data_IF_300620200349
#
_entry.id   IF_300620200349
#
_cell.length_a   1.000
_cell.length_b   1.000
_cell.length_c   1.000
_cell.angle_alpha   90.00
_cell.angle_beta   90.00
_cell.angle_gamma   90.00
#
_symmetry.space_group_name_H-M   'P 1'
#
loop_
_entity.id
_entity.type
_entity.pdbx_description
1 polymer ?
#
# COMPACT_ATOMS: atom_id res chain seq x y z
N UNK A 1 -2.55 14.93 -25.32
CA UNK A 1 -3.64 16.07 -25.04
C UNK A 1 -4.06 16.89 -23.81
N UNK A 2 -4.71 18.44 -23.27
CA UNK A 2 -4.25 18.74 -22.08
C UNK A 2 -6.11 17.68 -21.54
N UNK A 3 -7.03 17.04 -22.10
CA UNK A 3 -8.00 15.93 -21.59
C UNK A 3 -7.23 14.89 -21.42
N UNK A 4 -6.13 14.45 -21.31
CA UNK A 4 -5.26 13.06 -20.81
C UNK A 4 -4.68 13.90 -19.79
N UNK A 5 -3.97 14.94 -19.67
CA UNK A 5 -3.64 15.21 -18.16
C UNK A 5 -4.64 15.46 -17.33
N UNK A 6 -5.71 15.84 -17.24
CA UNK A 6 -6.91 15.52 -16.58
C UNK A 6 -7.44 14.89 -15.97
N UNK A 7 -7.39 13.76 -16.75
CA UNK A 7 -7.67 12.26 -16.52
C UNK A 7 -6.94 11.45 -15.70
N UNK A 8 -5.59 11.69 -15.46
CA UNK A 8 -4.73 11.28 -15.42
C UNK A 8 -4.15 11.92 -13.85
N UNK A 9 -4.41 13.19 -13.56
CA UNK A 9 -4.48 13.62 -12.31
C UNK A 9 -5.98 13.66 -11.45
N UNK A 10 -7.16 13.00 -12.52
CA UNK A 10 -8.61 12.58 -11.79
C UNK A 10 -8.24 10.94 -11.73
N UNK A 11 -7.89 9.94 -11.79
CA UNK A 11 -7.06 9.28 -11.22
C UNK A 11 -6.20 9.13 -10.14
N UNK A 12 -5.26 9.86 -10.48
CA UNK A 12 -3.99 9.79 -9.27
C UNK A 12 -4.82 10.59 -7.93
N UNK A 13 -5.71 11.47 -8.51
CA UNK A 13 -6.95 11.72 -6.77
C UNK A 13 -7.59 10.92 -6.26
N UNK A 14 -8.30 9.93 -7.17
CA UNK A 14 -8.80 8.77 -6.75
C UNK A 14 -8.37 7.96 -6.40
N UNK A 15 -6.90 7.56 -6.36
CA UNK A 15 -6.21 6.73 -5.78
C UNK A 15 -5.89 6.77 -4.23
N UNK A 16 -5.12 8.41 -4.68
CA UNK A 16 -4.96 9.11 -3.18
C UNK A 16 -6.37 8.71 -2.42
N UNK A 17 -7.36 9.13 -2.45
CA UNK A 17 -8.70 8.66 -2.05
C UNK A 17 -8.86 7.40 -1.66
N UNK A 18 -8.71 6.70 -2.41
CA UNK A 18 -9.11 5.15 -2.33
C UNK A 18 -7.98 4.66 -1.01
N UNK A 19 -6.68 5.38 -0.84
CA UNK A 19 -5.33 4.92 -0.30
C UNK A 19 -5.65 5.67 1.07
N UNK A 20 -5.87 6.52 1.33
CA UNK A 20 -6.24 7.07 2.54
C UNK A 20 -7.63 6.35 3.19
N UNK A 21 -8.67 6.37 1.84
CA UNK A 21 -9.39 5.00 2.74
C UNK A 21 -9.05 3.85 3.18
N UNK A 22 -8.25 3.21 2.63
CA UNK A 22 -6.88 1.68 3.18
C UNK A 22 -6.40 2.05 4.61
N UNK A 23 -6.28 3.30 4.73
CA UNK A 23 -5.13 3.58 6.08
C UNK A 23 -6.44 3.44 6.89
N UNK A 24 -7.31 4.04 6.63
CA UNK A 24 -8.77 4.01 8.28
C UNK A 24 -9.64 2.99 8.28
N UNK A 25 -9.22 1.97 6.92
CA UNK A 25 -9.93 0.65 7.07
C UNK A 25 -9.24 0.10 8.74
N UNK A 26 -10.63 -0.47 9.29
CA UNK A 26 -10.36 -1.13 10.42
C UNK A 26 -9.44 -2.66 10.37
N UNK A 27 -9.26 -3.41 10.54
CA UNK A 27 -9.01 -5.11 10.64
C UNK A 27 -9.97 -5.66 10.44
N UNK A 28 -10.56 -6.14 9.32
CA UNK A 28 -11.89 -6.81 8.82
C UNK A 28 -11.00 -8.27 8.27
N UNK A 29 -11.41 -9.70 8.33
CA UNK A 29 -11.30 -10.56 8.32
C UNK A 29 -11.51 -11.06 6.85
N UNK A 30 -12.75 -10.09 6.28
CA UNK A 30 -13.38 -10.02 4.58
C UNK A 30 -12.45 -9.30 3.73
N UNK A 31 -11.50 -8.28 4.10
CA UNK A 31 -11.30 -7.04 3.31
C UNK A 31 -10.21 -6.92 3.48
N UNK A 32 -8.60 -7.47 2.52
CA UNK A 32 -7.49 -7.00 2.55
C UNK A 32 -6.28 -8.18 2.57
N UNK A 33 -5.43 -8.17 2.65
CA UNK A 33 -3.90 -9.65 1.83
C UNK A 33 -3.77 -10.19 2.95
N UNK A 34 -4.80 -10.96 2.64
CA UNK A 34 -4.87 -13.10 3.12
C UNK A 34 -3.78 -13.22 3.01
N UNK A 35 -2.93 -12.86 4.34
CA UNK A 35 -1.86 -13.75 4.33
C UNK A 35 -2.37 -14.77 5.59
N UNK A 36 -1.65 -15.90 5.98
CA UNK A 36 -1.91 -16.93 7.08
C UNK A 36 -1.47 -16.46 8.53
N UNK A 37 -0.51 -15.90 8.13
CA UNK A 37 0.38 -15.19 9.49
C UNK A 37 -0.73 -14.09 9.63
N UNK A 38 -1.57 -12.99 8.99
CA UNK A 38 -1.90 -12.05 9.54
C UNK A 38 -3.33 -12.09 10.45
N UNK A 39 -3.26 -13.47 10.30
CA UNK A 39 -4.55 -14.39 11.04
C UNK A 39 -4.16 -14.30 12.81
N UNK A 40 -3.22 -14.99 12.81
CA UNK A 40 -2.58 -15.39 13.82
C UNK A 40 -2.18 -13.73 14.52
N UNK A 41 -1.85 -12.99 14.06
CA UNK A 41 -1.37 -11.70 15.06
C UNK A 41 -1.92 -10.79 14.60
N UNK A 42 -3.14 -9.72 14.49
CA UNK A 42 -3.95 -8.62 14.25
C UNK A 42 -2.62 -7.22 14.24
N UNK A 43 -2.02 -7.03 15.33
CA UNK A 43 -0.77 -6.32 14.89
C UNK A 43 0.11 -5.99 13.69
N UNK A 44 0.27 -7.40 13.26
CA UNK A 44 0.83 -7.37 11.71
C UNK A 44 0.27 -7.11 10.78
N UNK A 45 -1.01 -7.34 11.01
CA UNK A 45 -2.50 -6.95 9.79
C UNK A 45 -2.17 -5.28 9.74
N UNK A 46 -2.59 -4.38 11.09
CA UNK A 46 -2.78 -3.37 11.03
C UNK A 46 -1.47 -2.37 10.72
N UNK A 47 -0.35 -3.11 10.95
CA UNK A 47 1.16 -2.24 10.48
C UNK A 47 0.79 -2.04 9.10
N UNK A 48 0.77 -3.37 8.63
CA UNK A 48 0.73 -3.62 7.22
C UNK A 48 -0.14 -2.53 6.44
N UNK A 49 -1.20 -3.05 6.46
CA UNK A 49 -2.03 -2.04 6.20
C UNK A 49 -2.35 -0.61 6.20
N UNK A 50 -1.46 -0.32 7.36
CA UNK A 50 -1.51 0.95 7.42
C UNK A 50 -0.54 1.90 6.31
N UNK A 51 0.78 0.63 6.53
CA UNK A 51 1.84 1.39 5.37
C UNK A 51 1.12 1.10 3.84
N UNK A 52 0.47 0.08 3.47
CA UNK A 52 0.15 0.06 2.29
C UNK A 52 -0.69 1.26 1.71
N UNK A 53 -1.74 1.35 2.60
CA UNK A 53 -2.54 2.51 2.52
C UNK A 53 -2.18 3.84 2.11
N UNK A 54 -1.19 4.21 3.35
CA UNK A 54 -0.04 5.36 3.23
C UNK A 54 0.66 5.32 2.16
N UNK A 55 1.54 4.86 1.65
CA UNK A 55 2.04 4.25 0.32
C UNK A 55 1.57 4.60 -0.83
N UNK A 56 -0.27 3.82 -1.16
CA UNK A 56 -1.27 4.02 -2.26
C UNK A 56 -1.73 5.70 -2.23
N UNK A 57 -1.42 6.13 -0.85
CA UNK A 57 -1.82 8.03 -0.94
C UNK A 57 -1.13 8.68 -1.49
N UNK A 58 0.32 8.78 -0.82
CA UNK A 58 1.60 9.00 -1.62
C UNK A 58 1.42 8.58 -3.10
N UNK A 59 1.35 7.31 -3.06
CA UNK A 59 1.52 7.50 -4.72
C UNK A 59 0.03 8.21 -5.73
N UNK A 60 -0.52 7.75 -5.40
CA UNK A 60 -1.77 8.65 -5.91
C UNK A 60 -1.60 10.40 -5.90
N UNK A 61 -1.24 11.14 -4.67
CA UNK A 61 -1.27 12.24 -4.91
C UNK A 61 0.20 12.69 -6.00
N UNK A 62 1.28 11.82 -5.39
CA UNK A 62 2.39 12.30 -6.49
C UNK A 62 1.77 12.20 -8.10
N UNK A 63 1.02 11.14 -8.10
CA UNK A 63 0.57 11.26 -9.68
C UNK A 63 -0.03 12.36 -10.00
N UNK A 64 -0.88 12.80 -9.02
CA UNK A 64 -1.69 13.78 -9.46
C UNK A 64 -1.36 15.30 -9.97
N UNK A 65 -0.04 15.60 -8.80
CA UNK A 65 0.79 16.52 -8.78
C UNK A 65 1.83 16.28 -10.65
N UNK A 66 2.45 15.05 -10.80
CA UNK A 66 2.81 14.89 -11.85
C UNK A 66 2.26 15.27 -13.27
N UNK A 67 0.59 14.83 -13.16
CA UNK A 67 -0.20 14.88 -14.10
C UNK A 67 -0.26 16.48 -14.39
N UNK A 68 -0.27 17.32 -13.66
CA UNK A 68 0.21 18.53 -13.54
C UNK A 68 0.80 19.22 -14.70
N UNK A 69 2.30 18.93 -15.03
CA UNK A 69 3.73 19.40 -15.28
C UNK A 69 3.94 18.38 -16.21
N UNK A 70 4.09 17.14 -16.17
CA UNK A 70 4.25 16.13 -17.13
C UNK A 70 2.68 15.75 -18.10
N UNK A 71 3.76 14.63 -18.93
CA UNK A 71 2.73 13.86 -20.34
C UNK A 71 1.59 12.92 -18.99
N UNK A 72 0.80 12.83 -19.50
CA UNK A 72 -0.30 11.90 -19.18
C UNK A 72 0.03 10.57 -18.69
N UNK A 73 0.46 9.83 -20.00
CA UNK A 73 2.05 8.56 -19.99
C UNK A 73 3.21 8.87 -19.25
N UNK A 74 3.26 9.66 -18.73
CA UNK A 74 4.73 9.54 -17.55
C UNK A 74 3.70 9.69 -16.51
N UNK A 75 2.74 10.50 -16.03
CA UNK A 75 1.84 10.44 -15.01
C UNK A 75 1.12 9.14 -14.17
N UNK A 76 0.93 8.35 -15.38
CA UNK A 76 0.16 6.99 -15.38
C UNK A 76 1.42 5.89 -15.20
N UNK A 77 2.81 6.14 -16.16
CA UNK A 77 3.51 4.93 -15.78
C UNK A 77 4.08 5.47 -14.11
N UNK A 78 4.05 6.05 -13.52
CA UNK A 78 4.14 6.46 -12.37
C UNK A 78 3.38 5.99 -11.30
N UNK A 79 2.20 6.08 -11.85
CA UNK A 79 0.91 5.22 -10.72
C UNK A 79 1.14 3.89 -10.98
N UNK A 80 1.23 3.55 -11.98
CA UNK A 80 1.21 1.86 -12.03
C UNK A 80 2.74 0.98 -11.71
N UNK A 81 3.73 1.96 -11.49
CA UNK A 81 5.15 1.53 -11.05
C UNK A 81 5.17 1.86 -9.49
N UNK A 82 4.14 2.39 -8.63
CA UNK A 82 4.32 3.34 -7.33
C UNK A 82 3.09 2.16 -6.94
N UNK A 83 2.23 1.24 -7.83
CA UNK A 83 1.16 0.72 -7.47
C UNK A 83 1.58 -0.68 -7.47
N UNK A 84 2.66 -1.30 -7.81
CA UNK A 84 3.13 -2.53 -8.03
C UNK A 84 4.11 -2.50 -7.28
N UNK A 85 5.27 -1.31 -6.72
CA UNK A 85 6.52 -1.14 -5.29
C UNK A 85 5.37 -0.88 -4.30
N UNK A 86 4.21 -0.62 -4.42
CA UNK A 86 3.08 -0.82 -3.01
C UNK A 86 2.98 -2.08 -3.01
N UNK A 87 2.58 -2.45 -3.52
CA UNK A 87 2.13 -4.08 -3.52
C UNK A 87 3.62 -5.01 -3.19
N UNK A 88 4.50 -4.71 -3.47
CA UNK A 88 5.51 -5.64 -3.23
C UNK A 88 6.48 -5.08 -1.70
N UNK A 89 6.05 -4.08 -1.46
CA UNK A 89 6.95 -3.56 -0.23
C UNK A 89 6.09 -3.89 0.75
N UNK A 90 4.38 -3.77 0.56
CA UNK A 90 3.32 -4.21 1.62
C UNK A 90 3.89 -5.94 2.17
N UNK A 91 4.03 -6.96 0.90
CA UNK A 91 3.77 -7.91 0.82
C UNK A 91 5.55 -8.59 1.48
N UNK A 92 6.32 -8.00 1.20
CA UNK A 92 7.51 -8.06 1.85
C UNK A 92 7.95 -7.74 3.50
N UNK A 93 7.13 -6.65 3.73
CA UNK A 93 6.94 -6.08 5.22
C UNK A 93 6.35 -7.28 6.05
N UNK A 94 5.14 -7.73 5.40
CA UNK A 94 4.38 -8.78 6.04
C UNK A 94 5.19 -10.17 5.95
N UNK A 95 6.39 -10.60 5.12
CA UNK A 95 6.65 -11.54 5.36
C UNK A 95 7.62 -11.10 6.22
N UNK A 96 8.69 -10.07 6.23
CA UNK A 96 9.64 -9.79 7.55
C UNK A 96 9.41 -9.89 8.89
N UNK A 97 7.95 -9.23 9.03
CA UNK A 97 7.57 -9.01 10.03
C UNK A 97 7.27 -10.18 11.26
N UNK A 98 6.45 -11.02 10.28
CA UNK A 98 5.97 -12.58 10.11
C UNK A 98 7.63 -13.67 10.97
N UNK A 99 8.56 -13.68 10.10
CA UNK A 99 9.90 -13.89 10.33
C UNK A 99 10.12 -13.79 11.57
N UNK A 100 10.43 -12.22 12.22
CA UNK A 100 10.73 -12.05 13.26
C UNK A 100 9.77 -12.49 14.49
N UNK A 101 8.37 -12.42 14.75
CA UNK A 101 7.71 -13.01 15.11
C UNK A 101 7.74 -14.37 15.82
N UNK A 102 8.44 -15.30 14.68
CA UNK A 102 8.80 -16.62 15.23
C UNK A 102 9.59 -17.24 15.50
N UNK A 103 11.10 -16.36 15.51
CA UNK A 103 12.32 -15.79 15.92
C UNK A 103 12.02 -15.73 17.54
N UNK A 104 11.66 -14.74 18.09
CA UNK A 104 11.09 -14.53 19.44
C UNK A 104 10.22 -15.36 20.00
N UNK A 105 8.97 -16.41 19.58
CA UNK A 105 8.64 -17.07 20.19
C UNK A 105 9.46 -18.69 20.14
N UNK A 106 10.65 -18.98 19.22
CA UNK A 106 11.20 -19.98 19.78
C UNK A 106 12.27 -19.30 20.84
N UNK A 107 12.78 -18.10 20.90
CA UNK A 107 13.68 -18.12 22.19
C UNK A 107 12.71 -18.19 23.59
N UNK A 108 12.03 -17.41 23.72
CA UNK A 108 10.81 -17.88 24.87
C UNK A 108 10.56 -19.39 25.10
N UNK A 109 10.61 -20.11 24.35
CA UNK A 109 10.36 -21.88 24.84
C UNK A 109 12.03 -22.52 25.06
N UNK A 110 12.74 -21.86 24.80
CA UNK A 110 14.04 -22.51 25.11
C UNK A 110 14.66 -22.17 26.48
N UNK A 111 14.33 -20.58 26.77
CA UNK A 111 14.44 -20.04 28.31
C UNK A 111 14.03 -21.02 29.40
#
# INVERSE_FOLDING_TARGET
GPAGRGLAGLLGLFFALLGNYLTTVQPNYFVGFKTPWALEFPRIWTRTHRLGGWLFFATGLLTALLALVWSAGAALAVLLVGVLATTVAVYGYSYWLYRKEMQGTQDVQVS
#
